data_IF_531097207063
#
_entry.id   IF_531097207063
#
_cell.length_a   1.000
_cell.length_b   1.000
_cell.length_c   1.000
_cell.angle_alpha   90.00
_cell.angle_beta   90.00
_cell.angle_gamma   90.00
#
_symmetry.space_group_name_H-M   'P 1'
#
loop_
_entity.id
_entity.type
_entity.pdbx_description
1 polymer ?
#
# COMPACT_ATOMS: atom_id res chain seq x y z
N UNK A 1 5.89 1.64 -15.03
CA UNK A 1 5.11 1.89 -14.18
C UNK A 1 4.04 2.33 -14.80
N UNK A 2 2.90 2.32 -14.20
CA UNK A 2 1.79 3.07 -15.27
C UNK A 2 0.57 3.99 -13.79
N UNK A 3 0.79 4.87 -13.84
CA UNK A 3 -0.41 5.95 -13.10
C UNK A 3 -1.56 5.70 -13.76
N UNK A 4 -2.71 5.70 -12.48
CA UNK A 4 -4.01 6.14 -12.91
C UNK A 4 -5.11 5.82 -11.75
N UNK A 5 -6.53 6.48 -12.25
CA UNK A 5 -6.95 6.20 -11.35
C UNK A 5 -7.18 8.06 -10.66
N UNK A 6 -6.10 8.92 -10.78
CA UNK A 6 -6.42 10.58 -10.55
C UNK A 6 -7.68 11.17 -9.66
N UNK A 7 -7.75 10.95 -8.92
CA UNK A 7 -9.43 11.64 -8.28
C UNK A 7 -8.80 12.71 -7.23
N UNK A 8 -9.12 14.20 -7.84
CA UNK A 8 -8.85 15.31 -6.30
C UNK A 8 -7.87 16.55 -7.25
N UNK A 9 -7.68 17.26 -6.80
CA UNK A 9 -6.50 18.33 -7.29
C UNK A 9 -5.61 18.12 -7.12
N UNK A 10 -5.02 18.79 -8.47
CA UNK A 10 -3.31 18.29 -8.75
C UNK A 10 -2.35 19.48 -8.44
N UNK A 11 -3.17 20.34 -7.29
CA UNK A 11 -1.98 20.99 -6.84
C UNK A 11 -2.14 20.74 -5.27
N UNK A 12 -0.40 20.74 -5.24
CA UNK A 12 -0.07 20.13 -3.37
C UNK A 12 -0.80 21.57 -2.27
N UNK A 13 -1.09 20.63 -1.73
CA UNK A 13 -1.77 21.10 -0.33
C UNK A 13 -0.89 21.68 0.85
N UNK A 14 -1.34 22.31 1.67
CA UNK A 14 -0.74 22.39 3.18
C UNK A 14 -1.21 21.68 4.17
N UNK A 15 -1.03 20.01 3.91
CA UNK A 15 -1.41 19.39 4.64
C UNK A 15 -0.87 19.37 6.57
N UNK A 16 -1.50 18.60 7.51
CA UNK A 16 -0.99 18.11 8.65
C UNK A 16 -1.10 16.65 8.93
N UNK A 17 -0.45 15.48 8.11
CA UNK A 17 -0.96 14.32 8.18
C UNK A 17 -0.72 13.82 9.86
N UNK A 18 -1.84 13.34 10.15
CA UNK A 18 -1.61 12.68 11.18
C UNK A 18 -1.43 10.49 11.20
N UNK A 19 -0.30 10.86 11.42
CA UNK A 19 0.39 9.13 12.20
C UNK A 19 -0.55 8.45 12.42
N UNK A 20 -1.38 7.26 10.96
CA UNK A 20 -2.07 6.10 11.41
C UNK A 20 -1.61 4.91 10.71
N UNK A 21 -1.39 3.64 11.79
CA UNK A 21 -0.71 2.37 10.72
C UNK A 21 -1.82 1.42 10.85
N UNK A 22 -2.50 0.88 9.75
CA UNK A 22 -3.91 0.14 9.45
C UNK A 22 -2.92 -0.97 8.60
N UNK A 23 -3.24 -2.05 9.01
CA UNK A 23 -3.01 -3.36 8.53
C UNK A 23 -4.39 -4.36 8.66
N UNK A 24 -4.59 -4.79 7.85
CA UNK A 24 -5.79 -5.48 7.21
C UNK A 24 -5.27 -6.78 7.03
N UNK A 25 -6.16 -7.93 7.51
CA UNK A 25 -5.54 -9.75 6.88
C UNK A 25 -5.90 -10.07 5.56
N UNK A 26 -6.50 -9.11 4.75
CA UNK A 26 -6.92 -9.62 3.36
C UNK A 26 -8.70 -9.91 3.24
N UNK A 27 -9.42 -10.25 2.38
CA UNK A 27 -10.47 -10.36 2.38
C UNK A 27 -11.13 -9.09 1.62
N UNK A 28 -12.00 -8.50 2.12
CA UNK A 28 -13.25 -7.31 1.72
C UNK A 28 -12.02 -6.02 2.73
N UNK A 29 -12.23 -5.06 2.40
CA UNK A 29 -11.33 -4.14 3.22
C UNK A 29 -12.92 -3.86 4.02
N UNK A 30 -12.27 -3.41 5.90
CA UNK A 30 -12.89 -2.75 6.89
C UNK A 30 -13.09 -1.53 6.52
N UNK A 31 -14.14 -0.91 6.38
CA UNK A 31 -14.54 0.22 5.72
C UNK A 31 -13.99 1.48 6.98
N UNK A 32 -14.13 1.29 8.25
CA UNK A 32 -14.29 1.71 9.28
C UNK A 32 -12.58 2.19 9.39
N UNK A 33 -11.97 1.20 9.36
CA UNK A 33 -10.12 0.92 9.06
C UNK A 33 -10.04 2.11 7.91
N UNK A 34 -10.11 1.90 6.95
CA UNK A 34 -9.88 2.34 6.00
C UNK A 34 -10.04 3.64 5.56
N UNK A 35 -11.62 4.07 6.18
CA UNK A 35 -11.93 5.83 6.89
C UNK A 35 -11.07 6.54 7.49
N UNK A 36 -10.10 5.54 8.55
CA UNK A 36 -9.42 6.17 9.82
C UNK A 36 -7.89 6.86 8.80
N UNK A 37 -7.85 5.17 8.00
CA UNK A 37 -6.46 5.46 7.24
C UNK A 37 -6.46 6.65 6.82
N UNK A 38 -7.39 6.83 5.60
CA UNK A 38 -7.69 7.90 4.63
C UNK A 38 -7.89 9.33 5.35
N UNK A 39 -8.27 9.37 6.71
CA UNK A 39 -8.71 10.94 7.27
C UNK A 39 -6.98 11.08 8.09
N UNK A 40 -5.82 10.04 8.18
CA UNK A 40 -4.36 10.19 8.22
C UNK A 40 -4.24 10.71 7.64
N UNK A 41 -4.60 11.15 5.94
CA UNK A 41 -3.98 11.83 5.01
C UNK A 41 -4.03 13.63 5.63
N UNK A 42 -4.84 13.83 6.13
CA UNK A 42 -5.24 14.91 7.01
C UNK A 42 -5.40 16.23 6.01
N UNK A 43 -6.25 15.53 4.53
CA UNK A 43 -6.66 17.03 3.56
C UNK A 43 -5.65 16.64 2.83
N UNK A 44 -4.44 16.01 2.25
CA UNK A 44 -3.13 15.89 1.49
C UNK A 44 -3.20 15.01 1.06
N UNK A 45 -2.66 14.74 0.34
CA UNK A 45 -1.86 13.92 -1.02
C UNK A 45 -2.24 11.91 -0.65
N UNK A 46 -3.30 11.45 -1.14
CA UNK A 46 -2.61 9.51 -0.56
C UNK A 46 -2.66 8.57 -1.84
N UNK A 47 -1.24 8.12 -2.06
CA UNK A 47 -0.63 7.25 -2.97
C UNK A 47 -0.73 5.77 -2.55
N UNK A 48 -1.78 5.13 -3.47
CA UNK A 48 -1.84 3.68 -3.74
C UNK A 48 -0.88 2.58 -4.69
N UNK A 49 0.31 2.50 -4.11
CA UNK A 49 1.07 1.52 -4.37
C UNK A 49 0.01 -0.01 -4.88
N UNK A 50 0.12 -0.40 -5.92
CA UNK A 50 -0.09 -2.19 -6.17
C UNK A 50 0.99 -2.39 -7.22
N UNK A 51 0.97 -3.49 -6.94
CA UNK A 51 1.86 -4.67 -7.89
C UNK A 51 0.94 -5.56 -9.06
N UNK A 52 -0.60 -5.34 -8.49
CA UNK A 52 -1.54 -6.07 -9.94
C UNK A 52 -2.71 -5.57 -9.60
N UNK A 53 -3.71 -5.43 -10.48
CA UNK A 53 -4.87 -5.32 -10.52
C UNK A 53 -5.60 -3.44 -10.38
N UNK A 54 -6.37 -2.67 -10.13
CA UNK A 54 -7.19 -1.35 -11.00
C UNK A 54 -6.16 -0.49 -10.51
N UNK A 55 -6.40 0.53 -11.53
CA UNK A 55 -5.96 1.37 -11.43
C UNK A 55 -6.65 2.79 -10.57
N UNK A 56 -8.09 2.47 -10.94
CA UNK A 56 -9.33 3.37 -10.24
C UNK A 56 -9.95 2.68 -9.15
N UNK A 57 -9.75 1.75 -8.21
CA UNK A 57 -10.62 1.16 -7.29
C UNK A 57 -10.46 1.86 -6.07
N UNK A 58 -9.19 2.23 -5.81
CA UNK A 58 -8.73 2.65 -4.39
C UNK A 58 -9.10 4.19 -4.36
N UNK A 59 -8.82 5.21 -5.45
CA UNK A 59 -8.63 6.76 -5.92
C UNK A 59 -10.26 6.97 -5.14
N UNK A 60 -11.40 6.20 -5.72
CA UNK A 60 -12.15 6.20 -5.93
C UNK A 60 -12.75 6.20 -3.90
N UNK A 61 -12.86 4.95 -3.88
CA UNK A 61 -12.90 4.28 -2.54
C UNK A 61 -12.54 5.02 -1.69
N UNK A 62 -11.15 5.78 -1.36
CA UNK A 62 -10.64 6.77 -0.36
C UNK A 62 -11.02 7.92 -0.69
N UNK A 63 -11.69 8.47 -1.65
CA UNK A 63 -11.82 10.10 -1.40
C UNK A 63 -13.72 10.31 -1.62
N UNK A 64 -14.17 8.97 -2.16
CA UNK A 64 -15.92 9.29 -2.62
C UNK A 64 -16.42 8.28 -1.78
N UNK A 65 -16.19 6.97 -1.80
CA UNK A 65 -17.06 6.12 -0.99
C UNK A 65 -16.67 6.10 0.25
N UNK A 66 -15.65 6.45 1.12
CA UNK A 66 -16.04 6.18 2.46
C UNK A 66 -15.92 7.11 3.08
N UNK A 67 -16.60 8.82 2.16
CA UNK A 67 -16.43 9.99 2.97
C UNK A 67 -15.91 10.19 3.85
N UNK A 68 -14.28 9.73 4.10
CA UNK A 68 -13.42 10.40 5.08
C UNK A 68 -13.61 12.20 5.14
N UNK A 69 -13.51 12.47 6.76
CA UNK A 69 -13.06 13.90 7.43
C UNK A 69 -12.14 13.57 8.44
N UNK A 70 -10.73 14.66 7.24
CA UNK A 70 -10.68 15.41 6.33
C UNK A 70 -10.91 14.59 5.01
N UNK A 71 -11.27 14.66 4.03
CA UNK A 71 -11.32 14.27 2.75
C UNK A 71 -9.70 14.25 1.96
N UNK A 72 -8.88 13.49 1.71
CA UNK A 72 -7.93 13.58 0.89
C UNK A 72 -7.65 14.78 -0.07
N UNK A 73 -6.50 15.24 -0.20
CA UNK A 73 -6.61 16.29 -1.60
C UNK A 73 -6.83 15.59 -2.67
N UNK A 74 -6.04 14.81 -3.10
CA UNK A 74 -5.89 13.80 -4.20
C UNK A 74 -5.69 12.26 -3.42
N UNK A 75 -5.70 11.29 -4.78
CA UNK A 75 -5.49 10.22 -4.56
C UNK A 75 -4.87 9.34 -5.89
N UNK A 76 -3.88 8.86 -6.22
CA UNK A 76 -3.24 8.55 -7.01
C UNK A 76 -3.06 6.44 -7.05
N UNK A 77 -3.08 5.98 -7.82
CA UNK A 77 -2.84 4.34 -7.95
C UNK A 77 -0.95 4.51 -9.24
N UNK A 78 -0.12 3.95 -8.24
CA UNK A 78 1.13 3.84 -9.11
C UNK A 78 1.11 2.02 -9.02
N UNK A 79 1.21 1.65 -9.96
CA UNK A 79 0.78 0.27 -10.87
C UNK A 79 2.35 -0.15 -10.91
N UNK A 80 3.12 -1.33 -10.21
CA UNK A 80 4.36 -1.44 -10.55
C UNK A 80 5.07 -2.79 -10.94
N UNK A 81 3.49 -2.98 -11.74
CA UNK A 81 3.36 -4.28 -12.13
C UNK A 81 5.00 -5.20 -13.08
N UNK A 82 5.57 -4.52 -13.67
CA UNK A 82 6.75 -4.97 -14.18
C UNK A 82 7.77 -4.97 -13.31
N UNK A 83 8.65 -5.97 -13.15
CA UNK A 83 9.78 -6.13 -12.54
C UNK A 83 10.84 -4.84 -12.75
N UNK A 84 11.13 -4.29 -11.59
CA UNK A 84 11.99 -3.11 -11.69
C UNK A 84 11.00 -1.75 -11.67
N UNK A 85 10.09 -1.56 -11.91
CA UNK A 85 9.41 -0.54 -12.05
C UNK A 85 9.40 0.43 -11.10
N UNK A 86 9.38 -0.26 -9.74
CA UNK A 86 8.85 0.16 -8.25
C UNK A 86 10.64 0.81 -7.99
N UNK A 87 11.23 0.50 -8.43
CA UNK A 87 12.83 1.60 -8.69
C UNK A 87 13.19 2.83 -9.74
N UNK A 88 11.96 3.04 -10.36
CA UNK A 88 11.55 4.03 -11.03
C UNK A 88 11.58 5.70 -9.90
N UNK A 89 12.71 6.34 -10.21
CA UNK A 89 13.04 7.57 -9.40
C UNK A 89 11.12 8.35 -9.00
N UNK A 90 10.27 8.37 -10.09
CA UNK A 90 9.68 8.47 -10.01
C UNK A 90 8.57 8.45 -8.72
N UNK A 91 8.39 6.91 -8.77
CA UNK A 91 7.65 6.19 -7.54
C UNK A 91 8.19 6.64 -6.16
N UNK A 92 9.94 6.90 -5.98
CA UNK A 92 10.35 7.91 -4.28
C UNK A 92 9.73 8.67 -4.62
N UNK A 93 9.57 9.49 -5.70
CA UNK A 93 9.43 11.39 -5.82
C UNK A 93 7.78 11.63 -4.85
N UNK A 94 6.91 9.97 -5.58
CA UNK A 94 5.22 10.29 -4.76
C UNK A 94 5.39 9.78 -3.17
N UNK A 95 5.69 8.82 -3.15
CA UNK A 95 6.10 8.29 -1.74
C UNK A 95 6.42 9.62 -0.73
N UNK A 96 7.81 10.35 -1.09
CA UNK A 96 8.70 11.30 -0.64
C UNK A 96 7.29 12.66 -0.16
N UNK A 97 6.51 12.98 -1.42
CA UNK A 97 5.54 13.67 -0.57
C UNK A 97 4.19 13.52 -0.23
N UNK A 98 3.53 12.05 -0.44
CA UNK A 98 2.26 11.67 0.41
C UNK A 98 1.72 12.42 1.69
N UNK A 99 0.83 12.30 2.02
CA UNK A 99 0.87 12.49 3.28
C UNK A 99 -0.52 10.87 3.96
N UNK A 100 -0.61 10.48 2.91
CA UNK A 100 -0.27 8.38 3.30
C UNK A 100 -0.40 7.94 2.26
N UNK A 101 0.21 6.71 2.13
CA UNK A 101 0.60 5.67 1.68
C UNK A 101 -0.30 4.16 2.08
N UNK A 102 -1.14 3.65 0.77
CA UNK A 102 -1.84 2.31 0.76
C UNK A 102 -0.95 1.21 -0.08
N UNK A 103 -0.53 -0.16 0.83
CA UNK A 103 -0.51 -0.74 0.00
C UNK A 103 -1.62 -1.76 -0.47
N UNK A 104 -1.68 -2.63 -1.46
CA UNK A 104 -3.45 -3.14 -1.89
C UNK A 104 -2.34 -4.45 -1.85
N UNK A 105 -3.21 -5.42 -1.72
CA UNK A 105 -3.07 -6.87 -1.66
C UNK A 105 -2.34 -7.34 -3.34
N UNK A 106 -2.12 -8.68 -3.27
CA UNK A 106 -1.55 -9.56 -4.20
C UNK A 106 -0.22 -10.52 -4.28
N UNK A 107 0.55 -10.46 -4.63
CA UNK A 107 1.88 -11.36 -4.00
C UNK A 107 2.66 -10.55 -3.17
N UNK A 108 2.80 -11.10 -1.98
CA UNK A 108 3.97 -10.58 -0.87
C UNK A 108 5.24 -10.55 -2.02
N UNK A 109 6.03 -11.81 -2.50
CA UNK A 109 6.93 -11.60 -3.66
C UNK A 109 7.25 -10.35 -4.40
N UNK A 110 5.59 -9.97 -4.78
CA UNK A 110 6.39 -8.40 -5.56
C UNK A 110 6.88 -7.06 -4.74
N UNK A 111 6.34 -6.84 -3.84
CA UNK A 111 6.64 -6.13 -2.81
C UNK A 111 7.95 -6.13 -2.20
N UNK A 112 8.49 -7.50 -1.54
CA UNK A 112 9.62 -8.13 -0.72
C UNK A 112 10.91 -8.00 -1.39
N UNK A 113 10.71 -8.78 -2.41
CA UNK A 113 11.36 -9.15 -3.33
C UNK A 113 11.83 -8.47 -4.76
N UNK A 114 10.99 -7.60 -5.15
CA UNK A 114 11.32 -6.88 -6.34
C UNK A 114 11.52 -5.27 -6.06
N UNK A 115 10.64 -4.75 -5.06
CA UNK A 115 10.96 -3.37 -4.83
C UNK A 115 12.05 -3.00 -3.96
N UNK A 116 13.08 -1.79 -4.55
CA UNK A 116 14.25 -1.86 -4.20
C UNK A 116 14.07 -1.38 -2.45
N UNK A 117 15.35 -1.61 -2.19
CA UNK A 117 15.46 -1.57 -0.28
C UNK A 117 15.11 0.23 -0.58
N UNK A 118 15.48 0.77 -1.35
CA UNK A 118 14.91 2.23 -1.05
C UNK A 118 13.82 2.77 -0.86
N UNK A 119 12.74 1.96 -1.78
CA UNK A 119 11.13 1.72 -1.46
C UNK A 119 11.17 1.85 -0.21
N UNK A 120 11.48 0.73 0.72
CA UNK A 120 11.52 0.45 2.19
C UNK A 120 11.69 1.39 2.70
N UNK A 121 13.10 1.77 2.94
CA UNK A 121 13.08 3.18 3.38
C UNK A 121 12.18 4.17 3.27
N UNK A 122 11.98 4.90 1.75
CA UNK A 122 11.28 5.94 1.95
C UNK A 122 9.62 5.59 2.49
N UNK A 123 9.42 4.80 2.21
CA UNK A 123 8.04 4.41 3.13
C UNK A 123 8.24 4.35 4.78
N UNK A 124 8.89 4.14 5.08
CA UNK A 124 9.46 4.19 7.00
C UNK A 124 10.23 5.60 7.27
N UNK A 125 10.61 6.27 5.91
CA UNK A 125 10.74 7.67 6.68
C UNK A 125 9.82 8.41 6.55
N UNK A 126 8.40 8.05 5.51
CA UNK A 126 7.33 8.55 5.25
C UNK A 126 6.30 8.29 7.22
N UNK A 127 6.23 7.43 7.61
CA UNK A 127 5.91 7.18 8.53
C UNK A 127 6.49 8.14 9.65
N UNK A 128 7.87 8.15 9.85
CA UNK A 128 8.48 8.47 10.13
C UNK A 128 8.23 10.44 10.89
N UNK A 129 7.91 11.39 9.04
CA UNK A 129 7.23 12.01 9.30
C UNK A 129 5.97 12.41 10.13
N UNK A 130 5.25 11.48 10.27
CA UNK A 130 3.88 11.63 10.69
C UNK A 130 2.74 11.09 9.38
N UNK A 131 3.40 10.69 8.63
CA UNK A 131 2.43 10.15 7.46
C UNK A 131 1.18 9.35 8.19
N UNK A 132 0.30 8.66 7.22
CA UNK A 132 -0.66 7.31 7.41
C UNK A 132 -0.12 6.67 6.68
N UNK A 133 0.27 5.07 6.70
CA UNK A 133 0.71 3.94 6.46
C UNK A 133 -0.95 2.74 6.49
N UNK A 134 -0.87 2.18 5.44
CA UNK A 134 -1.61 1.20 5.93
C UNK A 134 -1.31 0.27 4.53
N UNK A 135 -2.28 -1.24 4.45
CA UNK A 135 -2.25 -2.11 3.40
C UNK A 135 -3.33 -3.17 3.69
N UNK A 136 -3.64 -3.84 2.98
CA UNK A 136 -3.85 -4.97 3.12
C UNK A 136 -3.44 -6.33 2.02
N UNK A 137 -3.58 -7.42 3.37
CA UNK A 137 -2.82 -8.65 2.84
C UNK A 137 -1.62 -8.66 2.38
N UNK A 138 -0.88 -9.19 1.16
CA UNK A 138 0.45 -9.00 1.38
C UNK A 138 1.12 -7.45 1.52
N UNK A 139 0.14 -6.88 0.75
CA UNK A 139 0.47 -5.23 1.36
C UNK A 139 0.53 -4.58 2.69
N UNK A 140 0.04 -5.08 3.69
CA UNK A 140 -0.03 -5.05 5.10
C UNK A 140 1.23 -5.83 5.79
N UNK A 141 1.55 -7.21 4.99
CA UNK A 141 2.68 -8.06 5.74
C UNK A 141 3.97 -7.17 5.28
N UNK A 142 4.14 -6.81 4.48
CA UNK A 142 5.22 -6.13 3.48
C UNK A 142 5.65 -4.90 4.43
N UNK A 143 4.64 -4.43 5.25
CA UNK A 143 5.36 -2.91 6.19
C UNK A 143 5.73 -3.53 7.45
N UNK A 144 5.86 -5.00 7.25
CA UNK A 144 6.68 -5.58 8.75
C UNK A 144 8.09 -5.62 8.23
N UNK A 145 8.71 -5.25 9.74
CA UNK A 145 10.75 -5.52 9.45
C UNK A 145 11.22 -7.08 8.83
N UNK A 146 9.88 -7.73 9.02
CA UNK A 146 10.49 -8.94 8.18
C UNK A 146 8.97 -9.68 8.34
N UNK A 147 9.20 -10.37 6.98
CA UNK A 147 8.04 -11.20 6.79
C UNK A 147 7.65 -12.77 5.50
N UNK A 148 7.10 -13.25 5.68
CA UNK A 148 6.91 -14.11 4.81
C UNK A 148 6.67 -14.00 3.34
N UNK A 149 8.00 -14.19 2.51
CA UNK A 149 7.89 -13.80 0.67
C UNK A 149 7.39 -13.74 0.11
N UNK A 150 6.57 -15.45 0.54
CA UNK A 150 5.47 -15.87 -0.24
C UNK A 150 6.56 -16.49 -1.95
N UNK A 151 7.93 -15.87 -2.36
CA UNK A 151 8.21 -16.13 -3.21
C UNK A 151 8.11 -17.57 -4.13
N UNK A 152 8.02 -18.79 -3.52
CA UNK A 152 7.58 -19.91 -4.36
C UNK A 152 6.08 -20.27 -3.83
N UNK A 153 5.37 -19.59 -3.74
CA UNK A 153 3.99 -19.72 -2.89
C UNK A 153 4.11 -20.20 -1.08
N UNK A 154 2.85 -20.51 -0.61
CA UNK A 154 2.86 -21.47 0.67
C UNK A 154 2.16 -22.60 0.84
N UNK A 155 2.14 -22.93 1.54
CA UNK A 155 1.22 -24.53 1.95
C UNK A 155 0.00 -23.98 2.61
N UNK A 156 -1.22 -25.00 2.76
CA UNK A 156 -2.40 -24.48 3.79
C UNK A 156 -1.84 -25.78 4.46
N UNK A 157 -2.42 -25.67 5.45
CA UNK A 157 -2.93 -26.41 6.75
C UNK A 157 -2.89 -28.12 6.33
N UNK A 158 -3.67 -28.11 5.46
CA UNK A 158 -4.21 -29.45 4.60
C UNK A 158 -2.96 -30.06 4.21
N UNK A 159 -2.34 -29.50 3.30
CA UNK A 159 -1.14 -30.02 2.95
C UNK A 159 -0.27 -30.53 3.98
N UNK A 160 0.04 -29.30 4.96
CA UNK A 160 1.42 -29.57 5.63
C UNK A 160 0.98 -30.55 6.91
N UNK A 161 -0.11 -31.03 6.66
CA UNK A 161 -0.68 -32.12 8.16
C UNK A 161 -0.86 -33.40 7.01
N UNK A 162 -1.20 -32.98 5.63
CA UNK A 162 -0.91 -34.53 4.89
C UNK A 162 0.81 -35.47 4.49
N UNK A 163 1.21 -34.10 4.58
CA UNK A 163 2.80 -34.64 4.38
C UNK A 163 3.73 -33.67 5.32
N UNK A 164 4.12 -33.20 6.39
CA UNK A 164 5.05 -32.47 7.20
C UNK A 164 6.29 -32.21 7.35
N UNK A 165 6.90 -33.24 5.97
CA UNK A 165 8.05 -33.47 5.92
C UNK A 165 8.62 -33.35 4.38
N UNK A 166 7.91 -32.66 3.44
CA UNK A 166 7.97 -31.97 2.27
C UNK A 166 9.16 -31.32 2.31
N UNK A 167 9.65 -31.19 1.33
CA UNK A 167 10.75 -30.33 1.11
C UNK A 167 10.51 -28.78 0.32
N UNK A 168 8.79 -28.57 0.13
CA UNK A 168 8.60 -27.34 -0.08
C UNK A 168 7.48 -27.09 1.46
N UNK A 169 7.36 -27.40 2.31
CA UNK A 169 6.78 -26.91 3.76
C UNK A 169 7.75 -26.22 3.87
#
# INVERSE_FOLDING_TARGET
MSIGGDSGSQDDVVASPTRRLVLMGGGAEDDAAATLFAEGAGGGDLVILRASGSLSSYPTYFTTSLTPQPRPSSAVTLLTAIPGTASDPAVLCWINRAEAVWLAGGSQWDYLGRWPDTVHAALSQLAGRGAAVGGTSAGAMSLGEAAFDAQFGGVSSAEALSDPLRSDV
#
